data_IF_063272469487
#
_entry.id   IF_063272469487
#
_cell.length_a   1.000
_cell.length_b   1.000
_cell.length_c   1.000
_cell.angle_alpha   90.00
_cell.angle_beta   90.00
_cell.angle_gamma   90.00
#
_symmetry.space_group_name_H-M   'P 1'
#
loop_
_entity.id
_entity.type
_entity.pdbx_description
1 polymer ?
#
# COMPACT_ATOMS: atom_id res chain seq x y z
N UNK A 1 -0.18 -41.26 22.87
CA UNK A 1 0.19 -39.90 23.08
C UNK A 1 0.92 -39.48 22.71
N UNK A 2 0.84 -38.57 21.60
CA UNK A 2 0.77 -37.41 20.72
C UNK A 2 1.69 -36.60 21.28
N UNK A 3 2.85 -36.46 21.29
CA UNK A 3 4.20 -35.46 21.75
C UNK A 3 3.17 -34.43 20.95
N UNK A 4 2.77 -33.48 21.30
CA UNK A 4 2.93 -31.78 20.64
C UNK A 4 4.37 -31.48 20.57
N UNK A 5 4.70 -31.30 19.27
CA UNK A 5 6.13 -31.08 19.18
C UNK A 5 6.84 -29.32 20.43
N UNK A 6 7.55 -29.87 20.50
CA UNK A 6 8.40 -28.22 21.47
C UNK A 6 7.92 -26.65 20.46
N UNK A 7 7.43 -25.90 20.98
CA UNK A 7 7.65 -24.65 20.46
C UNK A 7 9.58 -24.23 20.11
N UNK A 8 10.55 -23.64 18.73
CA UNK A 8 11.42 -23.42 19.13
C UNK A 8 11.85 -22.13 19.89
N UNK A 9 13.07 -22.84 20.70
CA UNK A 9 13.38 -22.02 21.51
C UNK A 9 13.75 -20.52 21.26
N UNK A 10 13.53 -20.14 19.94
CA UNK A 10 14.08 -18.75 18.98
C UNK A 10 12.45 -18.63 18.13
N UNK A 11 11.98 -17.07 18.71
CA UNK A 11 11.30 -16.46 17.40
C UNK A 11 12.12 -16.27 16.38
N UNK A 12 11.22 -16.31 15.19
CA UNK A 12 11.95 -16.81 13.49
C UNK A 12 12.80 -15.34 13.43
N UNK A 13 12.12 -14.06 14.18
CA UNK A 13 12.81 -12.76 14.31
C UNK A 13 14.05 -13.12 14.80
N UNK A 14 14.65 -13.56 16.45
CA UNK A 14 15.74 -13.43 17.19
C UNK A 14 16.72 -14.71 16.18
N UNK A 15 16.31 -15.57 15.76
CA UNK A 15 17.00 -16.66 15.00
C UNK A 15 17.31 -16.11 13.67
N UNK A 16 16.76 -15.05 13.36
CA UNK A 16 17.04 -14.57 11.97
C UNK A 16 18.15 -13.48 12.10
N UNK A 17 18.26 -13.08 13.30
CA UNK A 17 19.39 -12.14 13.54
C UNK A 17 20.62 -12.30 13.94
N UNK A 18 19.92 -13.64 14.46
CA UNK A 18 21.62 -14.05 15.13
C UNK A 18 22.65 -14.15 14.27
N UNK A 19 21.98 -14.48 12.61
CA UNK A 19 22.46 -15.01 11.60
C UNK A 19 22.74 -14.15 10.81
N UNK A 20 21.95 -13.50 10.47
CA UNK A 20 22.34 -11.69 9.68
C UNK A 20 23.74 -11.28 9.68
N UNK A 21 24.24 -10.84 7.94
CA UNK A 21 24.97 -10.28 8.07
C UNK A 21 24.11 -8.62 7.73
N UNK A 22 25.00 -7.76 7.78
CA UNK A 22 24.67 -6.52 7.32
C UNK A 22 25.53 -6.11 6.18
N UNK A 23 25.53 -5.15 5.39
CA UNK A 23 26.65 -4.78 4.43
C UNK A 23 26.69 -3.32 5.22
N UNK A 24 26.11 -2.65 5.71
CA UNK A 24 26.27 -1.16 6.14
C UNK A 24 25.67 -1.24 7.59
N UNK A 25 25.69 -0.31 8.22
CA UNK A 25 25.18 0.22 9.49
C UNK A 25 23.59 0.49 9.21
N UNK A 26 23.15 1.26 7.97
CA UNK A 26 22.00 1.43 7.61
C UNK A 26 21.00 0.36 7.53
N UNK A 27 21.35 -0.84 7.03
CA UNK A 27 20.34 -2.32 6.98
C UNK A 27 20.25 -2.63 8.38
N UNK A 28 20.99 -2.82 9.54
CA UNK A 28 21.49 -2.94 10.67
C UNK A 28 20.21 -2.36 11.11
N UNK A 29 20.37 -0.71 11.35
CA UNK A 29 19.87 0.12 12.05
C UNK A 29 17.96 -0.24 11.11
N UNK A 30 17.56 0.10 10.08
CA UNK A 30 16.69 -0.61 9.36
C UNK A 30 16.01 -2.35 9.97
N UNK A 31 16.62 -2.86 10.00
CA UNK A 31 16.61 -3.94 10.51
C UNK A 31 16.00 -4.29 11.94
N UNK A 32 16.80 -3.27 12.61
CA UNK A 32 16.13 -3.28 13.98
C UNK A 32 14.82 -2.04 14.32
N UNK A 33 14.53 -1.44 13.64
CA UNK A 33 13.29 -0.36 13.22
C UNK A 33 12.22 -1.04 12.56
N UNK A 34 12.41 -2.10 11.61
CA UNK A 34 11.24 -2.68 10.62
C UNK A 34 11.10 -4.10 10.69
N UNK A 35 12.15 -4.59 11.24
CA UNK A 35 12.21 -6.06 11.09
C UNK A 35 11.22 -6.70 12.16
N UNK A 36 11.42 -6.36 13.61
CA UNK A 36 10.58 -6.67 14.97
C UNK A 36 9.26 -6.47 14.44
N UNK A 37 8.61 -5.54 13.99
CA UNK A 37 7.41 -5.42 13.08
C UNK A 37 6.98 -6.37 12.19
N UNK A 38 7.62 -6.75 11.21
CA UNK A 38 7.47 -7.53 10.11
C UNK A 38 7.06 -8.93 11.08
N UNK A 39 7.93 -9.58 11.99
CA UNK A 39 7.69 -10.41 12.47
C UNK A 39 6.63 -11.12 12.97
N UNK A 40 6.20 -9.55 13.95
CA UNK A 40 4.92 -9.31 14.81
C UNK A 40 4.01 -9.79 13.74
N UNK A 41 3.89 -8.78 12.83
CA UNK A 41 2.68 -8.89 11.70
C UNK A 41 2.78 -10.35 10.97
N UNK A 42 3.75 -10.92 10.43
CA UNK A 42 4.38 -12.32 10.07
C UNK A 42 3.24 -13.64 11.26
N UNK A 43 3.26 -12.99 12.53
CA UNK A 43 3.03 -13.66 13.56
C UNK A 43 1.60 -13.93 14.03
N UNK A 44 0.79 -12.77 13.56
CA UNK A 44 -0.71 -12.97 13.16
C UNK A 44 -1.47 -13.27 12.33
N UNK A 45 -0.81 -14.06 11.19
CA UNK A 45 -1.19 -14.07 9.94
C UNK A 45 -1.14 -15.67 10.05
N UNK A 46 -1.35 -16.63 11.31
CA UNK A 46 -1.64 -18.18 11.12
C UNK A 46 -0.43 -19.06 10.53
N UNK A 47 0.36 -18.28 9.90
CA UNK A 47 2.01 -19.15 9.52
C UNK A 47 2.99 -20.09 10.29
N UNK A 48 3.09 -20.89 9.65
CA UNK A 48 4.27 -22.18 10.49
C UNK A 48 5.36 -20.80 10.92
N UNK A 49 6.19 -21.65 11.42
CA UNK A 49 7.39 -20.87 12.03
C UNK A 49 8.38 -20.83 11.01
N UNK A 50 8.49 -21.98 9.83
CA UNK A 50 9.05 -22.05 8.30
C UNK A 50 8.80 -21.16 7.81
N UNK A 51 7.33 -20.95 7.80
CA UNK A 51 7.07 -20.03 6.59
C UNK A 51 6.97 -18.53 6.97
N UNK A 52 6.75 -18.00 8.68
CA UNK A 52 7.19 -16.52 9.12
C UNK A 52 8.87 -16.55 8.87
N UNK A 53 9.78 -18.06 8.98
CA UNK A 53 11.27 -17.34 8.42
C UNK A 53 11.06 -17.39 7.11
N UNK A 54 10.37 -17.80 6.28
CA UNK A 54 11.26 -18.17 4.86
C UNK A 54 10.56 -16.53 4.54
N UNK A 55 9.55 -16.08 5.15
CA UNK A 55 9.01 -14.24 4.47
C UNK A 55 10.17 -13.17 5.21
N UNK A 56 10.54 -13.83 6.53
CA UNK A 56 11.45 -12.67 7.00
C UNK A 56 13.15 -12.82 6.21
N UNK A 57 13.15 -13.91 5.56
CA UNK A 57 14.63 -14.02 4.96
C UNK A 57 14.25 -13.68 3.97
N UNK A 58 13.35 -13.52 2.98
CA UNK A 58 12.52 -12.83 1.63
C UNK A 58 12.81 -11.28 1.99
N UNK A 59 12.37 -10.85 3.22
CA UNK A 59 12.23 -9.40 3.62
C UNK A 59 13.65 -8.95 4.11
N UNK A 60 14.57 -9.50 4.06
CA UNK A 60 15.86 -8.88 4.99
C UNK A 60 16.84 -9.03 3.47
N UNK A 61 16.50 -10.20 2.53
CA UNK A 61 17.17 -10.22 1.32
C UNK A 61 17.13 -9.54 -0.01
N UNK A 62 15.32 -9.08 -0.06
CA UNK A 62 15.15 -8.55 -1.21
C UNK A 62 14.75 -6.84 -0.86
N UNK A 63 14.04 -6.51 0.14
CA UNK A 63 13.63 -5.24 0.40
C UNK A 63 14.12 -4.39 1.54
N UNK A 64 15.20 -5.32 2.80
CA UNK A 64 15.86 -4.75 3.68
C UNK A 64 17.22 -3.90 2.75
N UNK A 65 17.66 -4.25 2.03
CA UNK A 65 19.25 -3.54 1.23
C UNK A 65 18.58 -2.19 0.60
N UNK A 66 17.20 -2.24 0.30
CA UNK A 66 16.61 -1.86 -0.58
C UNK A 66 16.02 -0.45 0.33
N UNK A 67 16.01 -0.39 1.26
CA UNK A 67 15.27 0.98 2.20
C UNK A 67 16.38 2.05 2.11
N UNK A 68 17.20 2.29 1.51
CA UNK A 68 18.38 3.29 1.66
C UNK A 68 18.97 3.52 2.59
N UNK A 69 19.83 4.68 3.12
CA UNK A 69 20.80 4.99 3.89
C UNK A 69 19.34 5.39 4.89
N UNK A 70 20.19 5.11 6.05
CA UNK A 70 19.46 5.65 7.96
C UNK A 70 20.47 6.49 8.72
N UNK A 71 19.97 7.85 8.81
CA UNK A 71 18.77 8.51 8.91
C UNK A 71 17.64 8.13 7.12
N UNK A 72 16.99 8.38 7.16
CA UNK A 72 16.39 8.64 5.57
C UNK A 72 17.01 10.22 5.07
N UNK A 73 17.28 9.58 3.66
CA UNK A 73 17.15 10.99 3.02
C UNK A 73 16.14 11.48 1.98
N UNK A 74 15.16 10.28 1.26
CA UNK A 74 14.27 10.77 0.85
C UNK A 74 12.99 9.94 0.89
N UNK A 75 12.08 10.99 1.10
CA UNK A 75 10.93 10.66 1.83
C UNK A 75 9.97 9.88 0.81
N UNK A 76 9.26 8.43 1.20
CA UNK A 76 8.66 7.98 -0.47
C UNK A 76 6.80 8.24 -0.64
N UNK A 77 6.06 8.23 -1.21
CA UNK A 77 5.33 8.84 -1.44
C UNK A 77 4.19 7.36 -0.40
N UNK A 78 4.49 6.38 -0.55
CA UNK A 78 4.06 5.35 -0.52
C UNK A 78 3.32 4.91 1.14
N UNK A 79 4.19 5.70 1.97
CA UNK A 79 3.58 6.41 3.25
C UNK A 79 3.38 7.93 3.81
N UNK A 80 2.20 8.30 4.37
CA UNK A 80 2.25 9.95 5.01
C UNK A 80 3.42 10.15 5.56
N UNK A 81 4.00 9.45 6.48
CA UNK A 81 5.53 10.01 7.08
C UNK A 81 6.63 9.47 5.93
N UNK A 82 6.52 9.41 5.05
CA UNK A 82 8.06 9.57 4.06
C UNK A 82 8.22 8.03 4.40
N UNK A 83 8.56 7.39 5.00
CA UNK A 83 8.83 6.06 5.36
C UNK A 83 8.73 4.80 4.00
N UNK A 84 9.51 4.14 3.67
CA UNK A 84 9.83 3.40 2.33
C UNK A 84 9.42 2.09 1.96
N UNK A 85 8.74 1.47 3.60
CA UNK A 85 8.08 0.74 3.73
C UNK A 85 6.53 0.96 4.36
N UNK A 86 5.42 -0.36 4.11
CA UNK A 86 4.37 -0.33 5.04
C UNK A 86 4.09 -1.87 4.77
N UNK A 87 3.30 -1.97 6.00
CA UNK A 87 2.86 -3.08 6.24
C UNK A 87 1.30 -3.36 6.34
N UNK A 88 1.02 -4.38 5.79
CA UNK A 88 -0.77 -4.39 6.24
C UNK A 88 -0.79 -6.17 6.06
N UNK A 89 -2.18 -6.52 6.45
CA UNK A 89 -2.89 -7.77 6.46
C UNK A 89 -4.05 -7.59 6.12
N UNK A 90 -4.45 -8.57 5.21
CA UNK A 90 -5.90 -8.65 4.71
C UNK A 90 -6.71 -9.87 5.41
N UNK A 91 -7.43 -9.73 5.95
CA UNK A 91 -8.25 -10.30 6.21
C UNK A 91 -9.38 -10.46 5.25
N UNK A 92 -9.80 -11.88 5.36
CA UNK A 92 -11.20 -12.07 4.54
C UNK A 92 -12.02 -12.56 4.97
N UNK A 93 -13.95 -12.50 5.17
CA UNK A 93 -14.78 -13.38 5.49
C UNK A 93 -14.76 -15.32 5.37
N UNK A 94 -14.47 -14.97 4.16
CA UNK A 94 -14.43 -16.17 3.10
C UNK A 94 -13.68 -17.34 3.22
N UNK A 95 -12.89 -18.39 3.69
CA UNK A 95 -11.78 -19.30 3.30
C UNK A 95 -10.52 -19.24 2.96
N UNK A 96 -9.69 -18.28 3.39
CA UNK A 96 -8.60 -17.81 3.64
C UNK A 96 -7.91 -17.54 4.71
N UNK A 97 -6.64 -18.00 5.11
CA UNK A 97 -5.96 -17.15 6.04
C UNK A 97 -5.80 -15.72 5.70
N UNK A 98 -5.36 -14.91 6.82
CA UNK A 98 -4.93 -13.68 6.63
C UNK A 98 -3.47 -13.70 5.82
N UNK A 99 -3.63 -12.97 4.99
CA UNK A 99 -2.42 -12.35 4.43
C UNK A 99 -1.64 -11.00 4.75
N UNK A 100 -0.41 -11.08 4.97
CA UNK A 100 0.52 -10.23 5.15
C UNK A 100 0.84 -9.86 3.83
N UNK A 101 1.18 -8.30 4.12
CA UNK A 101 1.74 -7.68 2.43
C UNK A 101 3.05 -6.57 3.01
N UNK A 102 3.38 -5.93 2.05
CA UNK A 102 4.87 -4.96 2.16
C UNK A 102 4.59 -4.18 0.63
N UNK A 103 4.05 -2.87 0.83
CA UNK A 103 4.23 -2.56 0.33
C UNK A 103 5.79 -1.57 0.45
N UNK A 104 6.46 -0.98 -0.60
CA UNK A 104 7.64 -0.66 -0.43
C UNK A 104 7.94 0.23 -1.43
N UNK A 105 8.97 1.25 -1.64
CA UNK A 105 9.62 2.17 -2.57
C UNK A 105 11.30 1.37 -2.38
N UNK A 106 11.65 1.19 -3.67
CA UNK A 106 13.38 1.16 -3.35
C UNK A 106 14.35 1.81 -3.24
N UNK A 107 15.12 2.07 -2.87
CA UNK A 107 15.89 3.60 -2.33
C UNK A 107 16.70 2.86 -2.55
N UNK A 108 18.32 3.87 -2.66
CA UNK A 108 19.68 3.78 -2.82
C UNK A 108 20.28 5.27 -2.22
N UNK A 109 21.96 5.29 -2.68
CA UNK A 109 22.50 6.13 -1.76
C UNK A 109 22.33 7.66 -2.98
N UNK A 110 21.89 7.40 -4.03
CA UNK A 110 21.27 8.28 -4.66
C UNK A 110 20.38 8.80 -4.95
N UNK A 111 19.14 8.35 -4.28
CA UNK A 111 17.93 8.55 -4.15
C UNK A 111 17.57 10.38 -3.85
N UNK A 112 17.08 11.09 -4.19
CA UNK A 112 16.90 12.28 -3.86
C UNK A 112 17.78 13.22 -4.24
N UNK A 113 19.00 12.74 -4.90
CA UNK A 113 20.38 13.65 -5.06
C UNK A 113 20.32 14.49 -6.17
N UNK A 114 21.20 15.08 -6.82
CA UNK A 114 21.14 15.73 -8.45
C UNK A 114 21.31 14.32 -9.34
N UNK A 115 22.06 13.46 -9.17
CA UNK A 115 22.18 12.07 -9.76
C UNK A 115 20.59 11.29 -10.25
N UNK A 116 19.86 11.05 -9.16
CA UNK A 116 18.75 10.88 -9.24
C UNK A 116 17.73 11.21 -8.16
N UNK A 117 17.12 12.52 -8.74
CA UNK A 117 16.52 13.46 -7.77
C UNK A 117 14.53 12.51 -7.65
N UNK A 118 14.76 11.77 -8.89
CA UNK A 118 13.23 10.74 -8.79
C UNK A 118 13.48 9.51 -8.37
N UNK A 119 14.57 9.23 -7.82
CA UNK A 119 14.23 8.00 -7.31
C UNK A 119 14.00 6.62 -8.44
N UNK A 120 14.46 6.93 -9.82
CA UNK A 120 14.57 6.16 -10.55
C UNK A 120 15.51 4.94 -10.78
N UNK A 121 16.62 4.78 -10.40
CA UNK A 121 18.18 4.29 -10.14
C UNK A 121 17.86 2.96 -9.41
N UNK A 122 16.93 2.72 -8.20
CA UNK A 122 16.86 1.80 -7.81
C UNK A 122 16.20 0.12 -8.35
N UNK A 123 15.00 0.47 -9.08
CA UNK A 123 14.44 -0.35 -9.48
C UNK A 123 15.59 -1.27 -10.33
N UNK A 124 16.87 -0.71 -10.46
CA UNK A 124 17.57 -1.41 -11.52
C UNK A 124 18.29 -2.69 -10.61
N UNK A 125 18.18 -2.58 -9.43
CA UNK A 125 19.30 -3.48 -8.77
C UNK A 125 17.35 -4.54 -8.36
N UNK A 126 16.32 -4.05 -7.82
CA UNK A 126 15.42 -4.92 -7.69
C UNK A 126 14.45 -5.74 -8.62
N UNK A 127 14.53 -5.43 -9.79
CA UNK A 127 13.79 -6.14 -10.83
C UNK A 127 14.77 -7.53 -11.18
N UNK A 128 16.17 -7.35 -11.27
CA UNK A 128 16.92 -8.75 -11.40
C UNK A 128 16.79 -9.37 -10.06
N UNK A 129 16.85 -8.60 -8.83
CA UNK A 129 16.98 -9.79 -7.82
C UNK A 129 15.74 -10.48 -7.54
N UNK A 130 14.78 -10.13 -7.93
CA UNK A 130 13.41 -10.71 -8.18
C UNK A 130 12.66 -11.79 -9.24
N UNK A 131 13.66 -11.29 -10.05
CA UNK A 131 13.85 -12.50 -11.43
C UNK A 131 14.62 -13.44 -10.83
N UNK A 132 16.02 -13.60 -10.31
CA UNK A 132 16.72 -14.58 -9.98
C UNK A 132 16.12 -15.28 -9.06
N UNK A 133 14.98 -14.91 -8.02
CA UNK A 133 14.12 -15.64 -7.15
C UNK A 133 12.94 -16.81 -7.25
N UNK A 134 12.45 -16.54 -9.28
CA UNK A 134 11.90 -17.59 -9.51
C UNK A 134 10.56 -18.34 -9.23
N UNK A 135 9.95 -16.75 -8.70
CA UNK A 135 8.90 -16.42 -8.51
C UNK A 135 7.55 -17.29 -9.46
N UNK A 136 6.84 -17.98 -9.03
CA UNK A 136 5.90 -18.81 -9.89
C UNK A 136 5.24 -17.63 -11.02
N UNK A 137 5.28 -17.36 -12.04
CA UNK A 137 4.69 -17.08 -13.04
C UNK A 137 4.60 -15.11 -12.97
N UNK A 138 6.26 -15.30 -12.51
CA UNK A 138 6.58 -13.43 -12.60
C UNK A 138 6.55 -13.37 -13.86
N UNK A 139 6.24 -11.98 -14.02
CA UNK A 139 6.29 -11.77 -15.47
C UNK A 139 7.01 -9.85 -15.28
N UNK A 140 7.30 -9.90 -16.93
CA UNK A 140 7.51 -7.77 -16.69
C UNK A 140 7.45 -7.32 -17.66
N UNK A 141 6.64 -7.87 -18.63
CA UNK A 141 5.92 -7.87 -19.63
C UNK A 141 5.66 -5.96 -19.65
N UNK A 142 4.52 -5.85 -18.67
CA UNK A 142 3.45 -4.76 -18.59
C UNK A 142 4.51 -3.63 -17.98
N UNK A 143 6.10 -3.85 -17.07
CA UNK A 143 6.67 -2.87 -16.86
C UNK A 143 7.27 -1.72 -17.69
N UNK A 144 7.84 -2.55 -18.59
CA UNK A 144 8.96 -1.40 -19.39
C UNK A 144 7.52 -0.40 -20.26
N UNK A 145 6.20 -0.70 -20.49
CA UNK A 145 4.97 0.22 -20.89
C UNK A 145 4.75 1.16 -19.95
N UNK A 146 4.60 0.62 -18.42
CA UNK A 146 4.43 1.65 -17.54
C UNK A 146 5.82 2.46 -17.48
N UNK A 147 6.93 2.13 -17.16
CA UNK A 147 7.61 3.14 -16.93
C UNK A 147 8.21 4.32 -18.42
N UNK A 148 7.57 3.25 -19.19
CA UNK A 148 7.74 4.47 -20.69
C UNK A 148 6.51 5.72 -20.42
N UNK A 149 5.29 5.24 -20.25
CA UNK A 149 4.27 6.06 -20.38
C UNK A 149 4.03 7.04 -19.14
N UNK A 150 4.26 6.32 -18.07
CA UNK A 150 3.59 6.73 -16.79
C UNK A 150 4.50 6.89 -15.72
N UNK A 151 6.35 7.44 -16.14
CA UNK A 151 6.91 7.59 -15.42
C UNK A 151 8.06 8.78 -16.67
N UNK A 152 8.82 9.63 -16.19
CA UNK A 152 9.32 10.95 -16.85
C UNK A 152 10.94 9.88 -17.20
N UNK A 153 10.76 10.16 -18.92
CA UNK A 153 12.18 10.15 -19.42
C UNK A 153 13.19 10.55 -18.86
N UNK A 154 14.27 10.24 -19.47
CA UNK A 154 15.85 11.10 -18.99
C UNK A 154 15.71 12.47 -19.63
N UNK A 155 15.18 12.71 -20.78
CA UNK A 155 14.94 13.74 -21.49
C UNK A 155 13.77 14.98 -20.68
N UNK A 156 13.06 14.65 -20.49
CA UNK A 156 11.98 15.00 -19.72
C UNK A 156 12.37 15.74 -18.73
N UNK A 157 13.79 14.37 -17.89
CA UNK A 157 14.17 14.66 -16.30
C UNK A 157 15.16 16.24 -16.95
N UNK A 158 15.92 15.94 -17.67
CA UNK A 158 16.88 17.09 -18.04
C UNK A 158 15.87 18.50 -18.43
N UNK A 159 14.74 18.52 -18.86
CA UNK A 159 14.09 19.34 -19.49
C UNK A 159 13.53 20.26 -18.21
N UNK A 160 13.35 19.73 -17.00
CA UNK A 160 13.16 20.64 -15.98
C UNK A 160 14.16 20.55 -14.93
N UNK A 161 15.77 20.30 -15.28
CA UNK A 161 16.64 20.26 -14.35
C UNK A 161 16.68 22.33 -14.04
N UNK A 162 16.96 22.38 -12.25
CA UNK A 162 16.92 23.16 -12.12
C UNK A 162 15.37 24.39 -11.93
N UNK A 163 14.18 23.38 -12.08
CA UNK A 163 12.77 23.75 -11.93
C UNK A 163 12.86 23.19 -10.44
N UNK A 164 11.88 24.60 -9.81
CA UNK A 164 11.14 24.02 -8.02
C UNK A 164 10.24 23.15 -8.93
N UNK A 165 10.14 21.82 -8.22
CA UNK A 165 9.45 21.10 -8.43
C UNK A 165 8.41 21.09 -7.06
N UNK A 166 7.35 21.74 -6.85
CA UNK A 166 6.74 21.15 -5.97
C UNK A 166 6.34 20.10 -4.97
N UNK A 167 6.25 19.61 -3.69
CA UNK A 167 5.80 18.18 -3.23
C UNK A 167 6.81 17.74 -3.04
N UNK A 168 7.10 16.66 -2.00
CA UNK A 168 7.81 15.47 -2.12
C UNK A 168 7.18 14.51 -2.44
N UNK A 169 6.00 14.63 -2.47
CA UNK A 169 5.16 13.38 -3.38
C UNK A 169 5.34 13.16 -5.18
N UNK A 170 5.58 14.16 -5.90
CA UNK A 170 5.84 14.37 -6.77
C UNK A 170 7.37 13.54 -7.26
N UNK A 171 8.24 13.18 -6.42
CA UNK A 171 9.27 12.48 -6.39
C UNK A 171 9.26 11.14 -7.14
N UNK A 172 8.59 10.34 -6.05
CA UNK A 172 8.68 8.96 -6.42
C UNK A 172 7.37 8.79 -7.73
N UNK A 173 8.48 7.85 -8.64
CA UNK A 173 8.03 7.09 -9.95
C UNK A 173 7.03 6.07 -9.72
N UNK A 174 7.41 4.87 -9.45
CA UNK A 174 7.08 3.67 -9.05
C UNK A 174 7.60 3.33 -7.21
N UNK A 175 6.73 2.13 -7.01
CA UNK A 175 6.89 1.48 -5.62
C UNK A 175 6.47 0.17 -5.93
N UNK A 176 6.42 -0.71 -4.96
CA UNK A 176 6.04 -2.40 -5.56
C UNK A 176 5.37 -2.38 -3.92
N UNK A 177 4.73 -3.77 -4.35
CA UNK A 177 3.88 -4.36 -3.02
C UNK A 177 4.11 -5.92 -3.34
N UNK A 178 4.48 -6.79 -2.00
CA UNK A 178 4.42 -7.81 -2.08
C UNK A 178 3.36 -9.05 -1.13
N UNK A 179 2.22 -9.31 -1.62
CA UNK A 179 1.62 -10.49 -0.68
C UNK A 179 2.21 -11.67 -0.67
N UNK A 180 2.37 -12.09 0.45
CA UNK A 180 3.23 -13.07 1.35
C UNK A 180 1.81 -14.19 1.11
N UNK A 181 1.80 -14.84 0.11
CA UNK A 181 0.76 -16.12 0.21
C UNK A 181 1.39 -17.21 0.38
N UNK A 182 0.15 -18.07 1.17
CA UNK A 182 0.41 -19.16 1.62
C UNK A 182 1.35 -20.74 1.06
N UNK A 183 2.00 -21.30 1.96
CA UNK A 183 2.85 -22.56 0.93
C UNK A 183 4.61 -21.11 0.59
N UNK A 184 4.68 -20.13 1.54
CA UNK A 184 5.95 -19.57 1.22
C UNK A 184 6.21 -19.00 -0.39
N UNK A 185 5.22 -18.71 -1.11
CA UNK A 185 4.90 -17.80 -1.84
C UNK A 185 4.93 -16.41 -1.68
N UNK A 186 5.16 -15.76 -2.90
CA UNK A 186 5.58 -14.23 -2.96
C UNK A 186 4.81 -13.89 -4.22
N UNK A 187 3.49 -13.21 -4.01
CA UNK A 187 2.94 -12.39 -5.62
C UNK A 187 3.51 -10.61 -5.11
N UNK A 188 3.96 -10.61 -6.30
CA UNK A 188 4.72 -9.27 -6.83
C UNK A 188 3.71 -7.90 -7.57
N UNK A 189 3.51 -7.13 -7.21
CA UNK A 189 2.68 -5.74 -7.60
C UNK A 189 3.55 -4.62 -8.04
N UNK A 190 3.14 -3.46 -8.81
CA UNK A 190 3.94 -2.30 -9.15
C UNK A 190 2.82 -1.63 -9.10
N UNK A 191 3.53 -0.18 -8.66
CA UNK A 191 2.58 1.07 -9.07
C UNK A 191 3.27 1.82 -9.28
N UNK A 192 3.02 2.90 -10.17
CA UNK A 192 3.47 3.90 -11.03
C UNK A 192 2.48 5.31 -10.54
N UNK A 193 3.05 6.39 -10.22
CA UNK A 193 3.01 7.82 -9.89
C UNK A 193 2.72 8.74 -10.89
N UNK A 194 2.40 8.61 -11.74
CA UNK A 194 2.10 9.87 -13.11
C UNK A 194 2.15 11.15 -12.97
N UNK A 195 1.90 11.90 -11.59
CA UNK A 195 1.54 13.13 -11.61
C UNK A 195 2.22 14.33 -11.82
N UNK A 196 4.03 13.64 -11.87
CA UNK A 196 5.22 14.19 -12.18
C UNK A 196 5.05 13.92 -14.01
N UNK A 197 4.90 12.90 -14.53
CA UNK A 197 5.02 12.96 -15.93
C UNK A 197 3.58 13.86 -16.48
N UNK A 198 2.29 13.90 -15.95
CA UNK A 198 1.64 14.91 -16.32
C UNK A 198 1.98 16.28 -16.58
N UNK A 199 2.66 16.38 -15.65
CA UNK A 199 3.04 18.08 -15.50
C UNK A 199 4.29 18.47 -16.03
N UNK A 200 4.84 17.41 -16.82
CA UNK A 200 6.05 17.90 -17.44
C UNK A 200 6.06 17.74 -19.09
N UNK A 201 4.90 16.84 -18.95
CA UNK A 201 4.49 16.97 -20.59
C UNK A 201 2.71 17.58 -21.22
N UNK A 202 2.47 18.08 -20.13
CA UNK A 202 1.29 18.99 -20.09
C UNK A 202 0.10 18.55 -20.56
N UNK A 203 -0.30 16.68 -20.27
CA UNK A 203 -1.18 15.68 -20.50
C UNK A 203 -1.79 15.83 -19.24
N UNK A 204 -3.25 15.62 -19.23
CA UNK A 204 -4.27 15.68 -18.28
C UNK A 204 -3.46 14.34 -17.48
N UNK A 205 -4.00 13.94 -16.06
CA UNK A 205 -4.05 12.82 -15.91
C UNK A 205 -5.29 11.69 -16.76
N UNK A 206 -6.20 12.29 -17.62
CA UNK A 206 -7.45 11.36 -17.91
C UNK A 206 -6.99 11.08 -18.97
N UNK A 207 -6.49 11.75 -20.32
CA UNK A 207 -5.46 11.63 -21.21
C UNK A 207 -3.98 10.61 -20.97
N UNK A 208 -3.67 10.90 -20.37
CA UNK A 208 -2.49 9.82 -20.11
C UNK A 208 -3.03 8.84 -19.06
N UNK A 209 -4.08 8.28 -18.76
CA UNK A 209 -4.61 6.80 -18.58
C UNK A 209 -5.12 6.58 -19.88
N UNK A 210 -6.01 7.08 -20.44
CA UNK A 210 -7.02 6.69 -22.30
C UNK A 210 -5.44 6.16 -22.90
N UNK A 211 -4.55 6.67 -23.07
CA UNK A 211 -3.04 6.32 -23.60
C UNK A 211 -2.71 5.42 -23.40
N UNK A 212 -2.52 5.20 -22.11
CA UNK A 212 -2.18 4.05 -21.61
C UNK A 212 -2.26 2.63 -21.64
N UNK A 213 -3.68 2.71 -21.52
CA UNK A 213 -4.98 1.42 -21.22
C UNK A 213 -4.68 1.28 -23.36
N UNK A 214 -5.00 2.10 -23.78
CA UNK A 214 -4.67 2.10 -25.69
C UNK A 214 -4.00 1.46 -26.06
N UNK A 215 -2.66 1.86 -25.36
CA UNK A 215 -1.53 1.19 -25.98
C UNK A 215 -0.99 -0.25 -25.47
N UNK A 216 -1.90 -0.38 -24.19
CA UNK A 216 -1.37 -1.82 -23.32
C UNK A 216 -2.69 -2.89 -23.81
N UNK A 217 -3.95 -2.35 -24.87
CA UNK A 217 -4.60 -3.26 -24.76
C UNK A 217 -4.64 -4.98 -25.39
N UNK A 218 -3.61 -4.76 -26.16
CA UNK A 218 -3.16 -5.99 -27.23
C UNK A 218 -2.35 -6.85 -25.86
N UNK A 219 -2.32 -6.10 -24.93
CA UNK A 219 -1.56 -7.15 -23.73
C UNK A 219 -2.84 -7.52 -22.60
N UNK A 220 -3.54 -6.50 -22.24
CA UNK A 220 -4.76 -6.36 -20.98
C UNK A 220 -5.63 -5.50 -21.85
N UNK A 221 -6.47 -6.73 -22.35
CA UNK A 221 -7.76 -5.84 -22.82
C UNK A 221 -9.17 -5.74 -21.78
N UNK A 222 -8.81 -4.60 -21.25
CA UNK A 222 -9.96 -3.95 -20.10
C UNK A 222 -10.70 -2.91 -20.38
N UNK A 223 -10.96 -2.84 -21.98
CA UNK A 223 -11.27 -1.41 -22.05
C UNK A 223 -12.84 -0.87 -22.36
N UNK A 224 -13.94 -2.58 -21.84
CA UNK A 224 -14.58 -2.11 -21.72
C UNK A 224 -14.61 -1.85 -19.85
N UNK A 225 -14.61 -2.51 -18.53
CA UNK A 225 -14.38 -1.90 -17.48
C UNK A 225 -13.30 -0.14 -17.79
N UNK A 226 -12.68 0.07 -18.28
CA UNK A 226 -12.10 1.46 -18.30
C UNK A 226 -12.72 2.32 -19.22
N UNK A 227 -13.35 2.33 -19.98
CA UNK A 227 -14.97 2.93 -20.77
C UNK A 227 -15.99 3.47 -19.61
N UNK A 228 -16.18 2.33 -18.91
CA UNK A 228 -17.07 3.09 -17.53
C UNK A 228 -16.68 3.64 -16.28
N UNK A 229 -14.81 3.59 -16.19
CA UNK A 229 -14.47 3.82 -15.24
C UNK A 229 -13.85 5.81 -15.62
N UNK A 230 -13.50 5.79 -16.87
CA UNK A 230 -12.99 7.33 -17.36
C UNK A 230 -13.99 7.70 -17.43
N UNK A 231 -15.29 7.39 -17.72
CA UNK A 231 -16.82 8.20 -17.96
C UNK A 231 -17.16 8.98 -16.67
N UNK A 232 -17.40 8.21 -15.53
CA UNK A 232 -17.13 8.00 -14.26
C UNK A 232 -16.20 9.70 -13.88
N UNK A 233 -15.33 9.13 -14.18
CA UNK A 233 -13.98 10.27 -13.60
C UNK A 233 -13.92 11.78 -14.37
N UNK A 234 -14.26 11.28 -15.70
CA UNK A 234 -14.72 12.65 -16.48
C UNK A 234 -15.81 13.65 -15.87
N UNK A 235 -16.49 12.60 -15.41
CA UNK A 235 -18.18 13.29 -14.99
C UNK A 235 -17.55 14.19 -13.66
N UNK A 236 -17.05 13.57 -12.63
CA UNK A 236 -16.58 13.58 -11.20
C UNK A 236 -15.29 14.34 -11.18
N UNK A 237 -14.43 14.43 -12.19
CA UNK A 237 -13.08 14.90 -12.13
C UNK A 237 -12.15 13.86 -12.02
N UNK A 238 -10.99 13.98 -12.49
CA UNK A 238 -9.90 13.37 -12.37
C UNK A 238 -8.88 14.04 -11.19
N UNK A 239 -8.71 13.16 -10.00
CA UNK A 239 -8.17 13.85 -9.19
C UNK A 239 -6.88 13.52 -9.64
N UNK A 240 -6.00 14.95 -9.29
CA UNK A 240 -3.85 14.98 -9.84
C UNK A 240 -3.25 14.03 -9.13
N UNK A 241 -3.84 13.48 -8.00
CA UNK A 241 -2.55 12.43 -7.13
C UNK A 241 -3.13 11.01 -7.83
N UNK A 242 -4.26 10.71 -8.58
CA UNK A 242 -4.53 9.18 -9.07
C UNK A 242 -3.04 8.73 -9.55
N UNK A 243 -2.91 7.04 -9.43
CA UNK A 243 -2.13 6.31 -9.50
C UNK A 243 -2.78 4.97 -10.18
N UNK A 244 -1.54 4.18 -11.10
CA UNK A 244 -1.51 3.10 -11.61
C UNK A 244 -1.37 2.40 -10.55
N UNK A 245 -1.72 0.51 -10.16
CA UNK A 245 -1.44 -0.37 -10.04
C UNK A 245 -1.27 -1.31 -10.82
N UNK A 246 -0.53 -2.27 -10.70
CA UNK A 246 -0.74 -4.20 -11.99
C UNK A 246 0.21 -5.32 -11.03
N UNK A 247 -0.30 -6.59 -11.08
CA UNK A 247 0.44 -7.74 -10.76
C UNK A 247 1.67 -7.85 -11.85
N UNK A 248 2.59 -8.33 -11.46
CA UNK A 248 3.99 -9.00 -12.53
C UNK A 248 3.72 -10.27 -12.30
N UNK A 249 2.68 -10.66 -13.38
CA UNK A 249 2.36 -11.63 -13.41
C UNK A 249 1.77 -12.03 -15.45
N UNK A 250 1.81 -13.06 -15.91
CA UNK A 250 1.36 -12.25 -17.50
C UNK A 250 -0.11 -11.78 -17.60
N UNK A 251 0.61 -10.56 -18.92
CA UNK A 251 -0.22 -9.27 -19.17
C UNK A 251 -1.91 -10.04 -18.76
N UNK A 252 -2.50 -11.13 -19.62
CA UNK A 252 -3.55 -11.32 -19.69
C UNK A 252 -4.25 -11.50 -18.61
N UNK A 253 -3.37 -11.97 -17.43
CA UNK A 253 -3.88 -12.39 -16.06
C UNK A 253 -3.48 -11.14 -15.07
N UNK A 254 -3.19 -9.92 -15.23
CA UNK A 254 -2.96 -8.87 -14.63
C UNK A 254 -4.01 -8.02 -14.52
N UNK A 255 -4.34 -7.49 -13.20
CA UNK A 255 -5.24 -6.45 -13.03
C UNK A 255 -4.67 -5.44 -12.81
N UNK A 256 -5.13 -4.40 -14.08
CA UNK A 256 -4.78 -2.85 -14.05
C UNK A 256 -6.01 -2.18 -12.64
N UNK A 257 -5.20 -1.20 -11.62
CA UNK A 257 -5.91 -0.66 -10.78
C UNK A 257 -6.07 0.67 -10.88
N UNK A 258 -7.08 1.17 -11.12
CA UNK A 258 -6.53 3.20 -11.30
C UNK A 258 -6.88 3.73 -10.08
N UNK A 259 -6.18 3.67 -8.96
CA UNK A 259 -6.34 4.47 -7.73
C UNK A 259 -6.81 6.29 -8.03
N UNK A 260 -7.64 6.80 -7.25
CA UNK A 260 -7.82 8.17 -7.09
C UNK A 260 -8.72 7.98 -5.67
N UNK A 261 -8.53 9.59 -5.37
CA UNK A 261 -8.60 10.28 -4.12
C UNK A 261 -9.89 10.96 -4.60
N UNK A 262 -10.50 11.78 -3.26
CA UNK A 262 -11.16 12.75 -3.03
C UNK A 262 -11.06 13.44 -1.12
N UNK A 263 -10.80 14.58 -1.17
CA UNK A 263 -10.81 15.32 0.17
C UNK A 263 -12.17 15.02 0.63
N UNK A 264 -13.50 14.98 0.30
CA UNK A 264 -14.73 14.70 0.82
C UNK A 264 -14.55 13.36 1.59
N UNK A 265 -14.79 12.69 2.66
CA UNK A 265 -15.32 11.82 3.67
C UNK A 265 -16.58 11.87 3.79
N UNK A 266 -17.44 11.46 2.98
CA UNK A 266 -19.00 11.37 3.61
C UNK A 266 -19.41 9.97 3.30
N UNK A 267 -20.49 9.39 4.04
CA UNK A 267 -21.31 8.52 3.35
C UNK A 267 -21.67 8.84 2.04
N UNK A 268 -22.22 9.55 1.63
CA UNK A 268 -22.38 9.79 0.03
C UNK A 268 -21.54 9.70 -1.08
N UNK A 269 -20.33 10.00 -0.37
CA UNK A 269 -19.33 10.30 -1.18
C UNK A 269 -18.51 8.89 -1.49
N UNK A 270 -19.03 7.80 -0.52
CA UNK A 270 -18.53 6.63 -0.35
C UNK A 270 -18.82 5.63 -1.53
N UNK A 271 -20.84 6.10 -1.25
CA UNK A 271 -22.11 5.24 -2.10
C UNK A 271 -21.45 5.48 -3.80
N UNK A 272 -21.50 6.95 -3.99
CA UNK A 272 -20.47 7.32 -5.19
C UNK A 272 -19.58 6.90 -5.70
N UNK A 273 -18.26 6.51 -5.12
CA UNK A 273 -17.22 6.16 -5.85
C UNK A 273 -17.72 4.95 -5.58
N UNK A 274 -17.94 3.94 -4.57
CA UNK A 274 -18.51 2.52 -4.46
C UNK A 274 -19.16 2.28 -5.84
N UNK A 275 -20.33 2.66 -6.20
CA UNK A 275 -21.43 2.58 -7.71
C UNK A 275 -20.89 3.22 -8.77
N UNK A 276 -20.00 3.86 -8.88
CA UNK A 276 -19.05 5.24 -10.20
C UNK A 276 -20.26 6.10 -10.24
N UNK A 277 -20.82 6.35 -9.55
CA UNK A 277 -22.17 7.24 -9.61
C UNK A 277 -23.42 6.29 -10.28
N UNK A 278 -23.49 5.01 -9.21
CA UNK A 278 -24.97 4.65 -10.02
C UNK A 278 -24.56 3.77 -11.28
N UNK A 279 -23.63 3.42 -12.08
CA UNK A 279 -22.92 3.07 -13.07
C UNK A 279 -22.71 1.34 -12.84
N UNK A 280 -22.50 1.17 -12.01
CA UNK A 280 -21.90 -0.11 -11.32
C UNK A 280 -22.92 -1.09 -10.47
N UNK A 281 -23.55 -1.13 -10.82
CA UNK A 281 -24.94 -2.23 -10.54
C UNK A 281 -25.19 -3.64 -10.06
N UNK A 282 -25.96 -4.29 -9.36
CA UNK A 282 -26.08 -5.41 -8.74
C UNK A 282 -26.37 -6.05 -7.61
N UNK A 283 -26.36 -7.31 -7.30
CA UNK A 283 -26.83 -7.68 -5.88
C UNK A 283 -25.56 -7.65 -5.42
N UNK A 284 -23.94 -7.88 -5.87
CA UNK A 284 -22.60 -8.15 -5.43
C UNK A 284 -22.37 -6.81 -5.01
N UNK A 285 -23.27 -5.89 -5.39
CA UNK A 285 -22.46 -4.21 -5.29
C UNK A 285 -23.79 -3.83 -4.43
N UNK A 286 -24.51 -3.86 -4.42
CA UNK A 286 -25.38 -3.42 -3.34
C UNK A 286 -25.13 -4.26 -1.57
N UNK A 287 -24.67 -5.36 -1.50
CA UNK A 287 -24.27 -6.35 -0.69
C UNK A 287 -22.86 -5.65 -0.10
N UNK A 288 -22.00 -5.31 -0.98
CA UNK A 288 -21.05 -4.95 -0.52
C UNK A 288 -21.45 -3.34 -0.21
N UNK A 289 -22.14 -3.10 -0.38
CA UNK A 289 -22.09 -1.32 -0.18
C UNK A 289 -22.92 -1.64 1.26
N UNK A 290 -23.58 -2.60 1.67
CA UNK A 290 -24.38 -2.62 3.14
C UNK A 290 -23.23 -2.82 4.27
N UNK A 291 -22.22 -3.66 3.69
CA UNK A 291 -21.28 -4.02 4.86
C UNK A 291 -20.09 -2.85 4.69
N UNK A 292 -19.83 -2.05 3.29
CA UNK A 292 -19.06 -0.80 3.81
C UNK A 292 -19.77 0.53 4.12
N UNK A 293 -20.76 0.38 4.39
CA UNK A 293 -21.74 1.46 5.17
C UNK A 293 -21.45 0.77 6.87
N UNK A 294 -21.78 -0.56 7.03
CA UNK A 294 -21.61 -1.06 8.21
C UNK A 294 -20.24 -0.51 9.08
N UNK A 295 -19.05 -1.04 8.39
CA UNK A 295 -17.99 -0.64 8.65
C UNK A 295 -17.46 1.06 8.99
N UNK A 296 -17.87 1.23 7.76
CA UNK A 296 -17.82 3.27 8.07
C UNK A 296 -18.49 3.63 9.23
N UNK A 297 -19.86 3.16 9.43
CA UNK A 297 -20.80 3.38 10.93
C UNK A 297 -19.96 2.66 11.95
N UNK A 298 -19.20 1.89 12.26
CA UNK A 298 -18.37 1.28 13.54
C UNK A 298 -17.11 1.57 13.13
N UNK A 299 -16.00 2.20 12.80
CA UNK A 299 -14.47 2.65 12.77
C UNK A 299 -15.03 4.37 13.04
N UNK A 300 -16.31 4.81 12.80
CA UNK A 300 -16.83 5.85 13.62
C UNK A 300 -16.34 7.26 13.10
N UNK A 301 -15.68 7.41 11.75
CA UNK A 301 -14.98 8.18 10.99
C UNK A 301 -16.03 9.42 10.95
N UNK A 302 -15.30 10.49 11.38
CA UNK A 302 -15.64 12.12 11.28
C UNK A 302 -16.11 12.44 9.80
N UNK A 303 -17.27 13.03 9.61
CA UNK A 303 -17.75 13.19 8.26
C UNK A 303 -17.18 14.86 8.01
N UNK A 304 -17.05 14.96 6.19
CA UNK A 304 -16.88 16.02 5.96
C UNK A 304 -15.25 16.44 5.29
N UNK A 305 -14.97 17.46 4.25
CA UNK A 305 -13.99 17.68 3.73
C UNK A 305 -13.00 17.38 4.57
N UNK A 306 -12.05 17.13 3.86
CA UNK A 306 -10.64 17.25 4.96
C UNK A 306 -9.88 18.31 4.03
N UNK A 307 -8.93 19.01 4.80
CA UNK A 307 -7.77 20.09 4.79
C UNK A 307 -6.08 19.51 4.66
N UNK A 308 -6.29 18.01 3.22
CA UNK A 308 -5.30 17.36 2.64
C UNK A 308 -4.86 18.43 2.35
N UNK A 309 -3.38 18.22 2.73
CA UNK A 309 -2.10 19.44 2.09
C UNK A 309 -1.04 17.81 1.82
N UNK A 310 -0.55 18.17 0.66
CA UNK A 310 0.75 17.78 0.09
C UNK A 310 2.21 17.94 0.37
N UNK A 311 2.15 17.49 1.78
CA UNK A 311 2.84 17.24 2.68
C UNK A 311 3.45 16.53 3.23
N UNK A 312 4.34 15.78 3.74
CA UNK A 312 4.76 14.78 4.64
C UNK A 312 4.70 14.51 5.97
N UNK A 313 3.70 13.68 6.48
CA UNK A 313 3.60 13.75 7.99
C UNK A 313 4.64 13.04 8.93
N UNK A 314 5.73 13.88 8.59
CA UNK A 314 7.02 13.78 9.16
C UNK A 314 7.45 14.41 10.13
N UNK A 315 6.59 14.85 10.96
CA UNK A 315 7.02 15.58 12.26
C UNK A 315 5.83 15.90 13.31
N UNK A 316 5.88 16.62 14.36
CA UNK A 316 4.75 16.61 15.91
C UNK A 316 3.62 17.68 14.68
N UNK A 317 3.72 18.47 14.19
CA UNK A 317 3.30 19.59 14.00
C UNK A 317 2.96 19.39 12.45
N UNK A 318 2.96 18.37 11.67
CA UNK A 318 2.78 18.25 10.01
C UNK A 318 1.29 18.08 10.15
N UNK A 319 0.43 18.18 9.47
CA UNK A 319 -0.97 18.13 8.75
C UNK A 319 -1.03 16.29 8.35
N UNK A 320 -1.88 15.80 9.32
CA UNK A 320 -2.41 14.35 9.59
C UNK A 320 -3.74 13.92 8.81
N UNK A 321 -4.32 15.32 8.14
CA UNK A 321 -5.38 14.91 7.00
C UNK A 321 -4.84 14.30 6.02
N UNK A 322 -5.93 13.14 5.92
CA UNK A 322 -5.71 12.37 4.40
C UNK A 322 -6.80 12.20 3.75
N UNK A 323 -6.71 12.16 2.79
CA UNK A 323 -8.59 11.92 1.54
C UNK A 323 -8.78 10.50 2.05
N UNK A 324 -10.08 10.55 1.32
CA UNK A 324 -10.50 9.11 0.60
C UNK A 324 -9.69 9.07 -0.47
N UNK A 325 -9.37 7.43 -0.23
CA UNK A 325 -9.02 7.15 -1.84
C UNK A 325 -9.42 5.59 -2.28
N UNK A 326 -9.80 5.57 -3.60
CA UNK A 326 -10.17 4.30 -4.18
C UNK A 326 -9.88 3.72 -5.37
N UNK A 327 -10.10 2.60 -5.64
CA UNK A 327 -9.19 2.16 -6.46
C UNK A 327 -10.52 1.54 -7.54
N UNK A 328 -10.30 1.06 -9.06
CA UNK A 328 -11.05 0.66 -9.88
C UNK A 328 -9.71 -0.67 -10.29
N UNK A 329 -10.23 -2.21 -9.91
CA UNK A 329 -9.42 -2.97 -10.59
C UNK A 329 -10.24 -3.71 -11.74
N UNK A 330 -9.66 -3.34 -12.72
CA UNK A 330 -9.92 -3.59 -13.92
C UNK A 330 -9.64 -5.10 -14.33
N UNK A 331 -9.92 -5.81 -15.45
CA UNK A 331 -9.17 -7.39 -16.10
C UNK A 331 -9.49 -7.65 -16.84
N UNK A 332 -8.60 -8.09 -17.81
CA UNK A 332 -9.01 -8.50 -19.02
C UNK A 332 -10.44 -9.03 -19.41
N UNK A 333 -11.25 -8.86 -20.55
CA UNK A 333 -12.23 -9.16 -20.71
C UNK A 333 -13.84 -9.45 -19.42
N UNK A 334 -13.18 -8.29 -18.27
CA UNK A 334 -14.06 -8.23 -17.83
C UNK A 334 -14.47 -6.90 -17.77
N UNK A 335 -16.19 -6.42 -18.15
CA UNK A 335 -16.57 -5.27 -18.80
C UNK A 335 -17.04 -4.70 -17.19
N UNK A 336 -16.79 -5.46 -15.97
CA UNK A 336 -17.04 -4.78 -14.51
C UNK A 336 -15.87 -4.58 -13.62
N UNK A 337 -15.80 -3.63 -13.77
CA UNK A 337 -14.62 -3.26 -12.63
C UNK A 337 -14.55 -3.50 -10.98
N UNK A 338 -13.95 -3.99 -10.39
CA UNK A 338 -14.27 -4.26 -8.63
C UNK A 338 -13.73 -2.88 -8.67
N UNK A 339 -14.75 -2.68 -7.67
CA UNK A 339 -14.23 -0.96 -6.59
C UNK A 339 -13.75 -2.02 -5.36
N UNK A 340 -12.55 -0.77 -4.84
CA UNK A 340 -11.73 -1.25 -3.70
C UNK A 340 -11.70 0.19 -2.95
N UNK A 341 -12.24 0.51 -1.90
CA UNK A 341 -12.49 2.04 -1.02
C UNK A 341 -11.16 1.76 0.14
N UNK A 342 -10.97 2.73 0.68
CA UNK A 342 -9.85 3.18 1.51
C UNK A 342 -9.73 4.12 2.79
N UNK A 343 -10.07 3.81 3.61
CA UNK A 343 -10.79 5.00 4.56
C UNK A 343 -9.73 5.75 5.27
N UNK A 344 -9.59 6.52 5.15
CA UNK A 344 -8.33 7.57 5.90
C UNK A 344 -8.81 7.47 7.62
N UNK A 345 -8.02 6.66 8.16
CA UNK A 345 -7.94 6.70 9.51
C UNK A 345 -6.67 7.34 10.35
N UNK A 346 -5.79 7.85 9.00
CA UNK A 346 -4.35 8.39 9.29
C UNK A 346 -4.93 9.68 10.49
N UNK A 347 -4.78 10.49 11.13
CA UNK A 347 -5.44 11.52 11.55
C UNK A 347 -6.15 10.82 12.70
N UNK A 348 -6.65 10.05 13.15
CA UNK A 348 -7.89 9.64 13.77
C UNK A 348 -7.46 8.64 15.17
N UNK A 349 -7.71 8.44 16.02
CA UNK A 349 -7.48 7.96 17.29
C UNK A 349 -6.97 6.49 17.19
N UNK A 350 -6.09 5.83 17.43
CA UNK A 350 -5.77 4.45 16.85
C UNK A 350 -6.64 3.55 17.87
N UNK A 351 -6.90 3.89 18.86
CA UNK A 351 -7.85 2.80 19.35
C UNK A 351 -8.74 2.64 19.06
N UNK A 352 -9.75 3.39 18.74
CA UNK A 352 -11.14 3.59 18.48
C UNK A 352 -11.35 2.95 16.97
N UNK A 353 -10.48 3.28 16.12
CA UNK A 353 -10.50 2.82 15.10
C UNK A 353 -10.18 1.27 15.70
N UNK A 354 -8.96 0.58 15.82
CA UNK A 354 -9.10 -1.12 15.45
C UNK A 354 -9.93 -1.46 16.86
N UNK A 355 -10.65 -0.69 17.62
CA UNK A 355 -12.15 -1.14 18.36
C UNK A 355 -13.31 -1.45 17.60
N UNK A 356 -13.10 -0.15 16.27
CA UNK A 356 -14.70 -0.09 15.45
C UNK A 356 -14.14 -1.53 14.77
N UNK A 357 -12.92 -1.77 14.36
CA UNK A 357 -12.70 -3.06 12.91
C UNK A 357 -12.78 -4.09 13.80
N UNK A 358 -12.84 -4.04 14.92
CA UNK A 358 -12.60 -5.69 16.21
C UNK A 358 -14.51 -6.00 15.97
N UNK A 359 -15.03 -5.19 15.66
CA UNK A 359 -16.26 -5.01 16.37
C UNK A 359 -17.01 -5.48 15.01
N UNK A 360 -16.55 -5.02 13.68
CA UNK A 360 -16.93 -5.40 12.49
C UNK A 360 -16.32 -6.83 11.98
N UNK A 361 -15.48 -7.34 12.46
CA UNK A 361 -14.99 -8.86 12.64
C UNK A 361 -15.86 -9.51 12.68
N UNK A 362 -16.19 -9.11 14.42
CA UNK A 362 -17.29 -10.19 14.85
C UNK A 362 -19.15 -9.96 13.97
N UNK A 363 -18.98 -8.77 13.36
CA UNK A 363 -20.58 -8.36 12.96
C UNK A 363 -20.37 -9.55 11.80
N UNK A 364 -19.19 -9.86 10.61
CA UNK A 364 -19.63 -10.25 9.90
C UNK A 364 -19.01 -11.87 9.58
N UNK A 365 -18.97 -12.37 10.80
CA UNK A 365 -18.61 -13.72 11.20
C UNK A 365 -17.42 -14.09 11.80
N UNK A 366 -16.49 -13.09 11.90
CA UNK A 366 -15.07 -13.52 12.22
C UNK A 366 -14.98 -13.45 13.73
N UNK A 367 -15.19 -14.25 14.79
CA UNK A 367 -15.55 -13.66 16.24
C UNK A 367 -14.49 -13.99 16.92
N UNK A 368 -13.73 -14.93 16.38
CA UNK A 368 -12.36 -15.05 17.26
C UNK A 368 -11.25 -14.20 16.85
N UNK A 369 -11.14 -13.80 15.57
CA UNK A 369 -10.49 -12.76 15.04
C UNK A 369 -10.77 -11.25 15.66
N UNK A 370 -11.89 -10.88 15.81
CA UNK A 370 -12.43 -9.84 16.20
C UNK A 370 -12.60 -9.85 18.00
N UNK A 371 -12.24 -10.91 18.71
CA UNK A 371 -11.64 -10.43 20.30
C UNK A 371 -10.81 -10.68 20.10
N UNK A 372 -9.55 -11.04 19.30
CA UNK A 372 -7.99 -10.86 19.55
C UNK A 372 -7.63 -9.89 18.67
N UNK A 373 -8.09 -8.82 17.94
CA UNK A 373 -7.38 -8.50 16.68
C UNK A 373 -7.08 -7.35 17.51
N UNK A 374 -7.71 -6.67 18.61
CA UNK A 374 -7.40 -4.95 19.34
C UNK A 374 -5.74 -5.38 19.80
N UNK A 375 -5.53 -7.10 20.93
CA UNK A 375 -4.60 -7.36 21.69
C UNK A 375 -3.48 -7.22 20.64
N UNK A 376 -3.39 -8.01 19.29
CA UNK A 376 -2.60 -8.28 18.20
C UNK A 376 -2.11 -6.64 17.64
N UNK A 377 -3.16 -5.70 17.53
CA UNK A 377 -2.52 -4.57 17.27
C UNK A 377 -1.65 -3.84 18.10
N UNK A 378 -1.93 -4.09 19.35
CA UNK A 378 -1.41 -3.52 20.36
C UNK A 378 0.08 -4.02 20.54
N UNK A 379 0.24 -5.23 20.37
CA UNK A 379 1.61 -5.83 20.33
C UNK A 379 2.35 -5.49 19.26
N UNK A 380 2.36 -5.01 18.24
CA UNK A 380 2.98 -4.38 17.25
C UNK A 380 3.83 -3.24 17.59
N UNK A 381 3.14 -2.67 19.10
CA UNK A 381 3.72 -1.45 19.11
C UNK A 381 3.36 -1.32 20.86
N UNK A 382 4.48 -2.12 21.75
CA UNK A 382 4.26 -2.49 22.94
C UNK A 382 4.57 -1.37 23.90
N UNK A 383 5.48 -0.44 23.16
CA UNK A 383 5.76 0.54 24.22
C UNK A 383 5.23 2.12 24.12
N UNK A 384 3.75 2.23 23.42
CA UNK A 384 2.57 2.90 22.65
C UNK A 384 1.21 2.50 23.21
N UNK A 385 0.90 3.70 23.87
CA UNK A 385 -0.48 4.29 24.19
C UNK A 385 -1.36 4.55 23.04
N UNK A 386 -1.70 3.49 22.50
CA UNK A 386 -2.80 3.57 20.97
C UNK A 386 -3.75 4.43 21.71
N UNK A 387 -4.54 4.32 22.95
CA UNK A 387 -5.20 5.40 23.06
C UNK A 387 -5.05 6.80 22.98
N UNK A 388 -3.88 7.67 23.10
CA UNK A 388 -3.51 8.74 22.74
C UNK A 388 -2.63 8.95 21.38
N UNK A 389 -2.79 7.73 20.30
CA UNK A 389 -1.96 8.21 19.28
C UNK A 389 -2.89 8.30 17.99
N UNK A 390 -2.58 8.70 16.90
CA UNK A 390 -3.78 9.08 15.67
C UNK A 390 -2.97 8.97 14.31
N UNK A 391 -1.51 7.78 14.16
CA UNK A 391 -1.01 7.61 13.14
C UNK A 391 -0.25 6.77 12.66
N UNK A 392 -0.51 5.50 14.30
CA UNK A 392 0.36 4.48 14.08
C UNK A 392 -0.72 3.28 12.58
N UNK A 393 -2.29 3.65 12.67
CA UNK A 393 -2.85 3.18 11.46
C UNK A 393 -3.39 3.90 10.35
N UNK A 394 -2.68 3.68 9.30
CA UNK A 394 -2.56 4.54 8.15
C UNK A 394 -3.91 4.78 7.02
N UNK A 395 -4.58 2.97 7.00
CA UNK A 395 -6.07 3.16 6.08
C UNK A 395 -6.62 1.72 6.47
N UNK A 396 -8.46 1.83 6.47
CA UNK A 396 -8.67 0.84 6.64
C UNK A 396 -9.10 0.70 4.98
N UNK A 397 -8.57 -0.42 4.48
CA UNK A 397 -9.17 -1.05 2.77
C UNK A 397 -10.28 -1.98 2.87
N UNK A 398 -11.23 -1.56 1.96
CA UNK A 398 -12.62 -2.33 2.03
C UNK A 398 -12.97 -2.90 0.70
N UNK A 399 -13.03 -4.11 0.04
CA UNK A 399 -13.51 -5.02 -0.98
C UNK A 399 -14.36 -6.00 -0.55
N UNK A 400 -15.19 -6.26 -1.65
CA UNK A 400 -16.21 -7.26 -2.08
C UNK A 400 -16.83 -7.90 -2.52
N UNK A 401 -16.73 -9.41 -2.64
CA UNK A 401 -16.79 -10.46 -3.70
C UNK A 401 -17.74 -11.63 -3.09
N UNK A 402 -18.59 -12.45 -4.14
CA UNK A 402 -19.53 -13.64 -3.57
C UNK A 402 -18.32 -14.53 -2.97
N UNK A 403 -17.22 -14.47 -3.65
CA UNK A 403 -15.95 -15.56 -3.63
C UNK A 403 -15.54 -15.61 -2.06
N UNK A 404 -15.10 -14.86 -2.33
CA UNK A 404 -14.50 -13.72 -0.63
C UNK A 404 -15.14 -13.52 0.17
N UNK A 405 -16.38 -12.49 0.07
CA UNK A 405 -17.05 -12.53 0.99
C UNK A 405 -16.44 -10.62 1.09
N UNK A 406 -16.34 -10.28 2.39
CA UNK A 406 -15.60 -8.69 2.82
C UNK A 406 -14.22 -9.20 2.94
N UNK A 407 -13.42 -8.61 1.82
CA UNK A 407 -12.11 -8.47 1.71
C UNK A 407 -11.57 -7.02 2.37
N UNK A 408 -11.05 -7.24 3.41
CA UNK A 408 -10.26 -5.87 4.04
C UNK A 408 -9.40 -5.96 4.67
N UNK A 409 -8.24 -5.21 4.68
CA UNK A 409 -7.24 -4.97 4.68
C UNK A 409 -6.98 -3.95 6.01
N UNK A 410 -5.73 -4.13 6.76
CA UNK A 410 -5.61 -2.62 7.78
C UNK A 410 -4.28 -2.24 7.21
N UNK A 411 -3.68 -0.73 7.09
CA UNK A 411 -2.48 -0.67 6.84
C UNK A 411 -1.72 -0.04 8.20
N UNK A 412 -0.28 -0.53 8.56
CA UNK A 412 0.04 0.08 10.09
C UNK A 412 1.25 0.94 9.51
N UNK A 413 1.18 1.96 10.74
CA UNK A 413 3.23 2.55 10.77
C UNK A 413 4.08 1.44 10.81
N UNK A 414 4.85 1.44 9.96
CA UNK A 414 5.74 0.11 9.94
C UNK A 414 7.29 0.21 10.76
N UNK A 415 7.46 0.99 11.30
CA UNK A 415 8.77 1.59 11.98
C UNK A 415 8.45 1.79 13.31
N UNK A 416 9.62 1.38 14.35
CA UNK A 416 9.94 1.89 15.53
C UNK A 416 9.77 2.84 16.07
N UNK A 417 10.52 3.93 14.57
CA UNK A 417 10.41 5.56 14.90
C UNK A 417 9.29 6.41 14.99
N UNK A 418 9.32 6.86 16.15
CA UNK A 418 8.05 7.35 16.34
C UNK A 418 8.43 9.27 15.70
N UNK A 419 8.28 9.79 14.92
CA UNK A 419 8.38 10.95 14.15
C UNK A 419 7.55 11.94 14.69
N UNK A 420 6.73 11.65 15.86
CA UNK A 420 5.66 12.92 16.21
C UNK A 420 5.58 12.95 17.45
N UNK A 421 6.31 11.97 18.40
CA UNK A 421 7.07 12.29 19.59
C UNK A 421 7.69 13.19 20.06
N UNK A 422 8.82 13.31 19.19
CA UNK A 422 10.17 14.63 19.82
C UNK A 422 10.38 15.98 18.31
N UNK A 423 10.06 17.15 19.31
CA UNK A 423 10.69 18.29 18.44
C UNK A 423 12.29 17.68 18.24
N UNK A 424 13.14 17.90 17.09
CA UNK A 424 14.55 17.92 17.31
C UNK A 424 15.00 19.54 17.43
N UNK A 425 15.15 20.64 18.48
CA UNK A 425 15.53 21.56 18.45
C UNK A 425 16.02 22.06 17.35
N UNK A 426 15.23 23.38 16.28
CA UNK A 426 15.86 23.52 16.00
C UNK A 426 16.91 24.40 15.69
N UNK A 427 18.51 23.62 16.01
CA UNK A 427 19.31 24.40 15.92
C UNK A 427 20.39 23.62 16.76
N UNK A 428 21.71 23.00 16.22
CA UNK A 428 22.97 23.06 16.03
C UNK A 428 23.51 22.81 15.30
#
# INVERSE_FOLDING_TARGET
MTVAPEAPALTPYESLTRSLQFADNSQHVWWQKVGLMMSKVLGSADGSWEEQLGYLQFFARIVLPQLGPYPRKFNSSITRSGLPVEFSINYQQNGKPPVVRVGFEPLGDLSGTAKDPFNKVPVTKLLPALSQLQISGFDLQLWDHVVKELTISENEQTSIEGTEIDGGYLRSQTAFGFDLIGGGGVSVKGYAFPALKCKVTGKSMAEMMADFVKNTEHLVDCSAAFSMVHAYLKDKGYDDRAFLSWDFVQPSKSRLKLYTASNNVTRDKLEEAWTLGGRLQGPTVSKGLEYLKLLFDLINLEEGERPVEVAFDDSKHSSKATPLVWNYEMRAGDPNPLTKLYFPIHGENDMQIITGVAQFFRMIGLTDLGHSYVDTVKSYFPDIDLSTTERFTSWVSFAYTEKTGVYLSVYYHSSTDNPWETEKPSGA
#
